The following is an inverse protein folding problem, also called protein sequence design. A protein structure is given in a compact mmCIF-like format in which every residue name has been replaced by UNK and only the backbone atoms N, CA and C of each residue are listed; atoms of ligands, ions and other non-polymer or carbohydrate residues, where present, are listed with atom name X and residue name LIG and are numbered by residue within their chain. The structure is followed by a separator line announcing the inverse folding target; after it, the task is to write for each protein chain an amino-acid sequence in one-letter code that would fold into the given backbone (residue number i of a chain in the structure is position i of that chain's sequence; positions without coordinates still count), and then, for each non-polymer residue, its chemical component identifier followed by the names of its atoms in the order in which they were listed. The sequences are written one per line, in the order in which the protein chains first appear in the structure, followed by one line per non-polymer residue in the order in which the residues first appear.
data_IF_301034199945
#
_entry.id   IF_301034199945
#
_cell.length_a   1.000
_cell.length_b   1.000
_cell.length_c   1.000
_cell.angle_alpha   90.00
_cell.angle_beta   90.00
_cell.angle_gamma   90.00
#
_symmetry.space_group_name_H-M   'P 1'
#
loop_
_entity.id
_entity.type
_entity.pdbx_description
1 polymer ?
#
# COMPACT_ATOMS: atom_id res chain seq x y z
N UNK A 1 -6.17 4.09 -2.19
CA UNK A 1 -6.27 4.95 -0.70
C UNK A 1 -7.79 5.38 -0.73
N UNK A 2 -8.54 4.91 -0.23
CA UNK A 2 -9.90 5.46 0.45
C UNK A 2 -10.40 6.85 0.78
N UNK A 3 -10.89 7.69 0.18
CA UNK A 3 -10.71 10.04 0.77
C UNK A 3 -11.38 9.27 1.83
N UNK A 4 -11.15 10.19 2.23
CA UNK A 4 -11.91 11.04 4.20
C UNK A 4 -13.12 11.62 3.84
N UNK A 5 -13.67 11.63 2.99
CA UNK A 5 -15.21 12.08 2.50
C UNK A 5 -16.13 11.13 2.63
N UNK A 6 -15.78 9.72 2.89
CA UNK A 6 -16.71 8.35 2.73
C UNK A 6 -16.67 7.76 3.75
N UNK A 7 -15.69 7.93 5.06
CA UNK A 7 -16.12 7.38 6.12
C UNK A 7 -17.81 7.38 6.62
N UNK A 8 -18.27 6.39 6.14
CA UNK A 8 -19.77 6.46 6.89
C UNK A 8 -19.85 5.29 7.36
N UNK A 9 -20.24 5.23 8.91
CA UNK A 9 -20.51 4.03 9.47
C UNK A 9 -21.27 3.14 9.42
N UNK A 10 -22.06 2.93 8.28
CA UNK A 10 -22.71 1.61 7.50
C UNK A 10 -21.79 0.60 6.47
N UNK A 11 -20.53 1.65 5.85
CA UNK A 11 -19.42 0.83 5.16
C UNK A 11 -18.18 0.36 6.00
N UNK A 12 -18.15 0.78 7.24
CA UNK A 12 -17.61 0.03 7.84
C UNK A 12 -18.18 -1.39 8.73
N UNK A 13 -19.54 -0.91 9.10
CA UNK A 13 -20.51 -1.93 9.25
C UNK A 13 -20.99 -2.88 8.08
N UNK A 14 -21.05 -2.90 7.16
CA UNK A 14 -20.51 -3.85 5.91
C UNK A 14 -19.15 -4.40 6.09
N UNK A 15 -18.07 -3.80 6.38
CA UNK A 15 -16.51 -4.33 6.01
C UNK A 15 -16.48 -5.07 7.23
N UNK A 16 -16.99 -5.30 8.43
CA UNK A 16 -17.16 -5.86 9.50
C UNK A 16 -18.44 -6.88 10.11
N UNK A 17 -19.32 -6.40 9.19
CA UNK A 17 -21.13 -6.83 9.76
C UNK A 17 -21.18 -8.06 9.82
N UNK A 18 -20.61 -8.86 8.82
CA UNK A 18 -21.13 -10.76 8.68
C UNK A 18 -20.06 -11.06 9.70
N UNK A 19 -19.15 -10.93 10.32
CA UNK A 19 -18.39 -11.67 11.56
C UNK A 19 -19.28 -10.54 13.08
N UNK A 20 -19.72 -9.47 12.82
CA UNK A 20 -20.43 -8.99 14.02
C UNK A 20 -21.39 -9.48 14.03
N UNK A 21 -22.70 -9.55 13.06
CA UNK A 21 -24.09 -10.44 12.94
C UNK A 21 -23.68 -11.87 13.17
N UNK A 22 -22.99 -12.16 13.37
CA UNK A 22 -22.84 -13.84 13.55
C UNK A 22 -22.55 -13.68 14.88
N UNK A 23 -21.12 -12.79 15.72
CA UNK A 23 -21.08 -12.76 17.04
C UNK A 23 -22.39 -12.07 17.98
N UNK A 24 -22.82 -11.37 17.06
CA UNK A 24 -24.50 -10.39 18.14
C UNK A 24 -25.48 -11.61 18.01
N UNK A 25 -25.76 -12.47 17.18
CA UNK A 25 -26.50 -14.22 16.99
C UNK A 25 -26.03 -14.58 18.44
N UNK A 26 -24.67 -15.38 18.53
CA UNK A 26 -23.92 -15.78 19.75
C UNK A 26 -24.49 -15.31 20.68
N UNK A 27 -23.97 -13.79 21.13
CA UNK A 27 -24.16 -12.84 22.27
C UNK A 27 -25.79 -13.11 22.54
N UNK A 28 -26.81 -13.53 21.72
CA UNK A 28 -28.44 -13.72 21.87
C UNK A 28 -28.75 -14.91 22.34
N UNK A 29 -28.36 -15.94 21.59
CA UNK A 29 -27.82 -17.03 22.09
C UNK A 29 -27.14 -17.42 23.89
N UNK A 30 -26.14 -17.22 24.11
CA UNK A 30 -26.05 -17.25 25.15
C UNK A 30 -26.42 -16.60 26.08
N UNK A 31 -27.20 -15.60 25.98
CA UNK A 31 -28.22 -14.78 27.22
C UNK A 31 -29.47 -15.29 26.85
N UNK A 32 -30.02 -16.11 25.99
CA UNK A 32 -31.35 -16.87 25.83
C UNK A 32 -30.82 -18.23 26.68
N UNK A 33 -29.72 -18.65 26.76
CA UNK A 33 -28.83 -19.97 27.24
C UNK A 33 -29.22 -19.79 29.10
N UNK A 34 -28.67 -18.76 29.43
CA UNK A 34 -29.02 -18.18 30.61
C UNK A 34 -29.92 -17.46 31.42
N UNK A 35 -31.10 -17.44 30.33
CA UNK A 35 -32.17 -17.33 30.88
C UNK A 35 -33.38 -17.98 31.08
N UNK A 36 -32.96 -19.01 30.27
CA UNK A 36 -33.67 -20.21 30.66
C UNK A 36 -33.38 -21.43 30.63
N UNK A 37 -32.53 -21.74 30.10
CA UNK A 37 -31.72 -23.34 30.81
C UNK A 37 -31.26 -23.01 32.33
N UNK A 38 -31.83 -24.44 32.75
CA UNK A 38 -31.12 -24.28 34.82
C UNK A 38 -29.69 -24.30 34.25
N UNK A 39 -28.58 -23.68 34.14
CA UNK A 39 -27.55 -23.81 34.56
C UNK A 39 -26.85 -24.13 35.97
N UNK A 40 -26.32 -25.15 36.60
CA UNK A 40 -25.54 -25.54 37.53
C UNK A 40 -24.38 -23.97 37.64
N UNK A 41 -24.06 -23.77 38.57
CA UNK A 41 -23.59 -22.49 39.19
C UNK A 41 -22.01 -22.61 38.26
N UNK A 42 -22.01 -21.69 37.15
CA UNK A 42 -20.85 -21.64 36.21
C UNK A 42 -20.79 -20.35 35.44
N UNK A 43 -20.02 -19.66 36.91
CA UNK A 43 -19.45 -18.49 37.13
C UNK A 43 -18.54 -18.58 36.56
N UNK A 44 -17.89 -17.85 35.20
CA UNK A 44 -16.74 -17.36 34.54
C UNK A 44 -16.08 -16.45 35.06
N UNK A 45 -15.01 -16.43 35.67
CA UNK A 45 -14.12 -15.38 36.52
C UNK A 45 -13.75 -14.31 35.26
N UNK A 46 -14.74 -13.21 36.01
CA UNK A 46 -14.71 -11.63 35.52
C UNK A 46 -12.84 -11.23 35.21
N UNK A 47 -12.13 -11.39 35.90
CA UNK A 47 -11.04 -11.13 35.93
C UNK A 47 -9.96 -11.43 34.58
N UNK A 48 -10.20 -13.02 34.89
CA UNK A 48 -8.93 -13.10 33.38
C UNK A 48 -9.50 -12.57 31.83
N UNK A 49 -10.96 -12.22 31.98
CA UNK A 49 -11.33 -11.95 30.84
C UNK A 49 -11.27 -10.51 30.48
N UNK A 50 -11.06 -9.68 31.64
CA UNK A 50 -10.53 -8.11 31.63
C UNK A 50 -8.59 -7.98 31.44
N UNK A 51 -7.84 -9.31 31.80
CA UNK A 51 -6.69 -9.34 31.80
C UNK A 51 -6.52 -9.80 30.09
N UNK A 52 -7.15 -10.69 29.77
CA UNK A 52 -7.08 -11.18 28.47
C UNK A 52 -7.62 -9.83 27.39
N UNK A 53 -8.57 -9.33 27.87
CA UNK A 53 -9.10 -8.04 26.49
C UNK A 53 -8.40 -6.83 26.90
N UNK A 54 -7.60 -6.91 27.72
CA UNK A 54 -6.27 -5.37 27.79
C UNK A 54 -5.25 -5.92 27.59
N UNK A 55 -4.95 -7.18 27.68
CA UNK A 55 -3.43 -7.86 27.08
C UNK A 55 -3.92 -7.81 25.17
N UNK A 56 -4.66 -7.79 24.65
CA UNK A 56 -4.93 -8.27 23.22
C UNK A 56 -5.47 -7.22 22.68
N UNK A 57 -5.94 -5.54 23.62
CA UNK A 57 -6.04 -4.51 23.07
C UNK A 57 -4.19 -3.96 23.16
N UNK A 58 -3.62 -3.77 23.87
CA UNK A 58 -2.50 -3.34 23.61
C UNK A 58 -1.58 -3.88 22.37
N UNK A 59 -2.05 -4.95 22.76
CA UNK A 59 -0.90 -6.63 21.21
C UNK A 59 -1.37 -6.22 19.77
N UNK A 60 -3.03 -5.59 19.97
CA UNK A 60 -3.53 -5.13 18.93
C UNK A 60 -2.95 -3.70 18.41
N UNK A 61 -2.75 -2.51 19.01
CA UNK A 61 -2.34 -1.42 19.42
C UNK A 61 -0.71 -1.67 18.86
N UNK A 62 0.00 -2.01 19.19
CA UNK A 62 1.50 -2.54 18.70
C UNK A 62 1.23 -3.05 17.47
N UNK A 63 0.72 -4.17 17.08
CA UNK A 63 0.18 -4.41 15.37
C UNK A 63 0.06 -3.22 14.76
N UNK A 64 -0.64 -2.27 14.94
CA UNK A 64 -1.51 -1.88 14.27
C UNK A 64 -0.67 -0.35 14.26
N UNK A 65 0.65 -0.02 15.24
CA UNK A 65 1.18 1.10 14.91
C UNK A 65 2.65 0.46 13.90
N UNK A 66 2.99 -0.83 13.67
CA UNK A 66 3.47 -1.70 13.00
C UNK A 66 3.39 -1.56 11.74
N UNK A 67 2.12 -1.67 11.53
CA UNK A 67 1.31 -1.96 9.96
C UNK A 67 1.61 -0.37 9.26
N UNK A 68 0.86 0.50 10.14
CA UNK A 68 1.22 1.89 9.91
C UNK A 68 2.25 2.68 9.88
N UNK A 69 3.35 2.30 10.54
CA UNK A 69 4.71 2.22 9.97
C UNK A 69 4.93 2.25 8.41
N UNK A 70 5.21 0.61 8.08
CA UNK A 70 4.92 -0.08 7.08
C UNK A 70 4.37 0.79 6.04
N UNK A 71 2.88 1.36 5.94
CA UNK A 71 2.12 1.77 5.20
C UNK A 71 2.61 3.40 5.06
N UNK A 72 3.20 3.96 5.67
CA UNK A 72 3.50 5.12 6.25
C UNK A 72 5.30 4.93 5.11
N UNK A 73 5.98 4.66 5.58
CA UNK A 73 7.26 4.08 4.95
C UNK A 73 7.32 4.22 3.78
N UNK A 74 6.05 2.63 2.81
CA UNK A 74 5.80 3.07 1.37
C UNK A 74 5.36 4.30 0.68
N UNK A 75 4.45 5.40 1.81
CA UNK A 75 3.96 6.54 1.33
C UNK A 75 5.08 7.57 1.26
N UNK A 76 5.94 7.44 1.94
CA UNK A 76 7.21 8.33 1.57
C UNK A 76 8.04 8.40 0.90
N UNK A 77 8.54 6.87 0.65
CA UNK A 77 9.38 6.10 -0.66
C UNK A 77 8.84 6.49 -2.06
N UNK A 78 7.52 6.51 -2.05
CA UNK A 78 6.86 6.99 -3.26
C UNK A 78 6.90 8.56 -3.57
N UNK A 79 6.42 9.54 -2.13
CA UNK A 79 6.87 10.70 -2.83
C UNK A 79 7.96 11.45 -2.66
N UNK A 80 9.36 10.21 -2.28
CA UNK A 80 10.69 10.40 -2.94
C UNK A 80 10.76 10.12 -4.33
N UNK A 81 10.28 9.06 -4.66
CA UNK A 81 10.25 8.89 -6.30
C UNK A 81 9.27 9.77 -6.96
N UNK A 82 8.78 10.33 -6.18
CA UNK A 82 7.68 11.77 -7.30
C UNK A 82 8.82 12.94 -7.56
N UNK A 83 9.48 13.17 -6.49
CA UNK A 83 10.15 14.40 -6.62
C UNK A 83 11.73 13.85 -7.38
N UNK A 84 12.57 12.36 -7.40
CA UNK A 84 13.07 12.12 -8.11
C UNK A 84 13.12 12.15 -9.37
N UNK A 85 11.80 12.04 -9.70
CA UNK A 85 11.49 11.78 -11.29
C UNK A 85 11.06 13.42 -11.68
N UNK A 86 10.56 14.26 -11.09
CA UNK A 86 10.66 15.81 -11.58
C UNK A 86 12.32 16.30 -11.45
N UNK A 87 12.53 16.09 -10.82
CA UNK A 87 13.89 16.60 -10.83
C UNK A 87 15.00 15.87 -12.11
N UNK A 88 14.71 14.20 -12.35
CA UNK A 88 14.91 14.28 -13.02
C UNK A 88 15.03 14.74 -14.77
N UNK A 89 13.48 14.64 -14.80
CA UNK A 89 12.99 14.97 -15.88
C UNK A 89 13.73 16.61 -16.43
N UNK A 90 13.62 17.29 -15.17
CA UNK A 90 14.34 18.95 -15.40
C UNK A 90 15.84 18.61 -15.84
N UNK A 91 16.06 17.56 -15.04
CA UNK A 91 18.16 17.42 -15.15
C UNK A 91 18.19 16.98 -16.26
N UNK A 92 17.14 15.97 -17.12
CA UNK A 92 17.26 15.80 -18.60
C UNK A 92 17.47 16.72 -19.52
N UNK A 93 15.95 17.44 -19.20
CA UNK A 93 15.74 18.59 -20.40
C UNK A 93 16.96 19.91 -20.42
N UNK A 94 17.30 20.19 -19.23
CA UNK A 94 18.07 21.29 -19.20
C UNK A 94 19.55 21.08 -19.19
N UNK A 95 20.40 19.68 -18.59
CA UNK A 95 21.91 19.59 -18.86
C UNK A 95 22.13 18.73 -20.04
N UNK A 96 21.20 18.07 -20.55
CA UNK A 96 22.38 17.62 -21.63
C UNK A 96 21.99 18.67 -22.89
N UNK A 97 22.71 19.10 -23.41
CA UNK A 97 23.11 20.02 -24.40
C UNK A 97 21.64 20.07 -25.36
N UNK A 98 20.90 21.20 -26.26
CA UNK A 98 20.12 21.57 -26.68
C UNK A 98 20.24 21.53 -28.07
N UNK A 99 20.87 20.09 -28.97
CA UNK A 99 21.61 19.93 -29.96
C UNK A 99 20.25 19.25 -30.63
N UNK A 100 19.56 19.17 -31.95
CA UNK A 100 18.98 18.55 -32.73
C UNK A 100 19.38 17.24 -32.65
N UNK A 101 20.36 16.68 -32.38
CA UNK A 101 20.34 15.38 -32.44
C UNK A 101 20.74 14.64 -31.04
N UNK A 102 20.22 15.03 -30.09
CA UNK A 102 20.13 15.19 -28.17
C UNK A 102 18.42 15.00 -28.44
N UNK A 103 17.98 15.94 -29.18
CA UNK A 103 16.79 16.09 -28.78
C UNK A 103 15.85 14.98 -28.65
N UNK A 104 15.85 13.57 -29.33
CA UNK A 104 15.18 12.25 -29.72
C UNK A 104 15.58 11.89 -28.20
N UNK A 105 16.98 11.91 -27.92
CA UNK A 105 17.71 11.41 -26.85
C UNK A 105 16.93 11.77 -25.00
N UNK A 106 17.14 13.06 -24.91
CA UNK A 106 16.17 13.49 -23.87
C UNK A 106 14.55 13.50 -24.02
N UNK A 107 13.93 12.94 -25.23
CA UNK A 107 12.60 12.97 -24.90
C UNK A 107 12.97 11.21 -24.43
N UNK A 108 13.08 10.75 -25.10
CA UNK A 108 13.77 9.43 -24.81
C UNK A 108 13.89 8.77 -23.26
N UNK A 109 14.53 10.06 -22.81
CA UNK A 109 15.20 9.37 -21.28
C UNK A 109 13.71 10.13 -20.21
N UNK A 110 13.28 11.09 -20.67
CA UNK A 110 11.58 10.98 -20.06
C UNK A 110 10.73 10.17 -20.03
N UNK A 111 10.90 9.58 -21.29
CA UNK A 111 9.60 8.82 -21.31
C UNK A 111 10.03 7.33 -20.81
N UNK A 112 11.35 7.09 -20.69
CA UNK A 112 11.68 5.83 -19.89
C UNK A 112 11.36 6.11 -18.62
N UNK A 113 11.62 6.91 -18.05
CA UNK A 113 11.46 7.26 -16.59
C UNK A 113 9.85 7.34 -15.87
N UNK A 114 8.43 7.25 -16.87
CA UNK A 114 7.37 7.22 -17.18
C UNK A 114 7.51 5.57 -17.04
N UNK A 115 8.08 5.22 -18.12
CA UNK A 115 8.07 3.55 -17.90
C UNK A 115 8.66 2.28 -17.02
N UNK A 116 9.49 3.38 -16.07
CA UNK A 116 9.94 2.88 -15.13
C UNK A 116 9.48 2.74 -13.90
N UNK A 117 8.87 4.11 -13.49
CA UNK A 117 7.95 4.01 -12.38
C UNK A 117 6.47 3.15 -12.30
N UNK A 118 5.78 2.81 -13.75
CA UNK A 118 4.66 1.98 -14.26
C UNK A 118 5.44 0.44 -14.21
N UNK A 119 6.78 0.08 -14.35
CA UNK A 119 7.04 -1.22 -14.11
C UNK A 119 7.62 -1.61 -12.76
N UNK A 120 7.63 -0.65 -12.00
CA UNK A 120 8.08 -0.68 -10.61
C UNK A 120 6.54 -0.71 -9.62
N UNK A 121 5.66 -0.69 -10.16
CA UNK A 121 4.27 -0.20 -10.29
C UNK A 121 3.78 -2.21 -9.96
N UNK A 122 3.89 -2.13 -11.28
CA UNK A 122 3.87 -3.73 -11.26
C UNK A 122 4.26 -4.46 -10.83
N UNK A 123 5.66 -4.26 -10.60
CA UNK A 123 6.73 -5.33 -10.36
C UNK A 123 6.41 -5.71 -8.60
N UNK A 124 5.71 -4.46 -7.51
CA UNK A 124 5.74 -4.07 -6.52
C UNK A 124 4.47 -5.00 -6.22
N UNK A 125 2.96 -4.75 -7.24
CA UNK A 125 1.70 -5.57 -7.74
C UNK A 125 1.98 -7.11 -7.82
N UNK A 126 3.14 -7.41 -8.39
CA UNK A 126 3.30 -8.93 -9.07
C UNK A 126 1.96 -8.84 -10.14
N UNK A 127 2.38 -7.84 -10.94
CA UNK A 127 1.75 -7.58 -12.24
C UNK A 127 2.24 -7.64 -13.62
N UNK A 128 1.95 -7.94 -14.49
CA UNK A 128 2.40 -7.81 -15.94
C UNK A 128 2.56 -6.66 -16.17
N UNK A 129 3.66 -6.40 -16.69
CA UNK A 129 4.59 -4.81 -16.78
C UNK A 129 4.14 -4.53 -18.11
N UNK A 130 4.03 -5.43 -19.04
CA UNK A 130 4.36 -5.03 -20.82
C UNK A 130 3.65 -4.61 -21.41
N UNK A 131 2.39 -3.98 -21.44
CA UNK A 131 1.19 -3.52 -21.93
C UNK A 131 1.09 -1.72 -21.07
N UNK A 132 1.94 -1.80 -20.25
CA UNK A 132 1.96 -0.10 -19.63
C UNK A 132 3.06 0.47 -19.70
N UNK A 133 4.39 -0.60 -20.46
CA UNK A 133 5.50 0.30 -20.61
C UNK A 133 5.72 0.08 -22.07
N UNK A 134 5.33 -0.46 -22.61
CA UNK A 134 5.29 -0.27 -24.20
C UNK A 134 4.80 0.73 -24.89
N UNK A 135 4.16 1.22 -24.49
CA UNK A 135 3.78 2.65 -25.39
C UNK A 135 4.77 3.89 -24.93
N UNK A 136 5.53 3.61 -24.20
CA UNK A 136 7.56 4.33 -23.25
C UNK A 136 8.76 3.86 -24.15
N UNK A 137 8.40 2.93 -24.58
CA UNK A 137 9.93 1.87 -24.61
C UNK A 137 9.90 1.81 -26.41
N UNK A 138 9.05 1.61 -26.54
CA UNK A 138 8.53 0.71 -28.05
C UNK A 138 8.84 -0.86 -27.87
N UNK A 139 7.80 -1.26 -28.81
CA UNK A 139 7.94 -2.56 -29.16
C UNK A 139 9.16 -3.80 -28.89
N UNK A 140 10.26 -3.52 -29.45
CA UNK A 140 11.53 -4.28 -29.45
C UNK A 140 11.87 -4.46 -28.03
N UNK A 141 12.10 -3.14 -27.68
CA UNK A 141 12.64 -3.26 -26.12
C UNK A 141 11.71 -3.98 -25.05
N UNK A 142 10.02 -3.27 -24.83
CA UNK A 142 9.62 -3.86 -24.11
C UNK A 142 9.20 -5.23 -24.24
N UNK A 143 9.56 -6.22 -25.27
CA UNK A 143 9.18 -7.44 -25.34
C UNK A 143 10.93 -8.37 -25.00
N UNK A 144 11.89 -7.43 -25.16
CA UNK A 144 13.06 -8.23 -24.22
C UNK A 144 13.02 -7.83 -23.21
N UNK A 145 12.34 -7.24 -22.01
CA UNK A 145 11.95 -7.47 -21.04
C UNK A 145 11.01 -8.21 -20.28
N UNK A 146 10.78 -9.18 -21.30
CA UNK A 146 9.46 -10.09 -20.55
C UNK A 146 10.00 -11.22 -20.09
N UNK A 147 11.10 -11.51 -20.19
CA UNK A 147 12.23 -12.88 -19.23
C UNK A 147 12.23 -12.28 -17.67
N UNK A 148 12.50 -10.71 -17.63
CA UNK A 148 13.15 -10.03 -17.03
C UNK A 148 12.63 -10.06 -15.17
N UNK A 149 13.38 -10.56 -14.58
CA UNK A 149 13.19 -10.36 -13.10
C UNK A 149 12.46 -9.50 -12.40
N UNK A 150 13.47 -8.29 -12.91
CA UNK A 150 13.19 -6.75 -12.24
C UNK A 150 13.43 -6.17 -13.49
N UNK A 151 12.72 -5.79 -14.24
CA UNK A 151 12.17 -4.71 -15.36
C UNK A 151 12.43 -3.86 -14.93
N UNK A 152 12.04 -2.87 -13.72
CA UNK A 152 12.28 -1.88 -13.42
C UNK A 152 13.86 -1.43 -13.44
N UNK A 153 14.28 -2.35 -12.34
CA UNK A 153 16.09 -1.99 -12.78
C UNK A 153 16.96 -2.55 -13.85
N UNK A 154 16.03 -2.95 -14.83
CA UNK A 154 16.85 -2.94 -15.76
C UNK A 154 16.94 -1.66 -17.23
N UNK A 155 15.45 -1.17 -16.82
CA UNK A 155 15.05 0.05 -17.32
C UNK A 155 15.92 0.67 -16.78
N UNK A 156 16.43 1.28 -15.65
CA UNK A 156 17.28 2.06 -15.37
C UNK A 156 18.54 2.17 -15.22
N UNK A 157 19.37 0.81 -15.34
CA UNK A 157 20.48 0.37 -16.14
C UNK A 157 20.74 0.91 -17.37
N UNK A 158 19.66 0.72 -18.32
CA UNK A 158 19.61 1.14 -19.82
C UNK A 158 19.98 2.78 -19.83
N UNK A 159 19.31 3.20 -18.96
CA UNK A 159 18.59 4.51 -18.70
C UNK A 159 20.43 5.20 -18.63
N UNK A 160 20.97 4.86 -17.65
CA UNK A 160 22.35 4.78 -16.90
C UNK A 160 23.04 4.90 -18.07
N UNK A 161 22.90 3.95 -19.14
CA UNK A 161 24.20 3.52 -20.61
C UNK A 161 23.19 4.54 -21.14
N UNK A 162 22.65 5.12 -21.83
CA UNK A 162 22.04 6.37 -22.67
C UNK A 162 22.46 7.61 -22.36
N UNK A 163 22.65 7.95 -20.70
CA UNK A 163 23.21 8.95 -20.35
C UNK A 163 24.98 9.03 -20.21
N UNK A 164 25.56 7.41 -20.71
CA UNK A 164 27.06 7.75 -20.57
C UNK A 164 27.19 8.16 -22.35
N UNK A 165 26.38 7.28 -22.91
CA UNK A 165 26.60 7.23 -24.60
C UNK A 165 26.26 9.15 -25.23
N UNK A 166 25.44 9.97 -23.90
CA UNK A 166 25.59 11.35 -24.08
C UNK A 166 26.53 11.74 -24.22
N UNK A 167 27.22 11.33 -22.73
CA UNK A 167 28.23 11.74 -22.27
C UNK A 167 29.89 11.78 -23.50
N UNK A 168 29.86 10.70 -24.25
CA UNK A 168 30.94 10.08 -25.13
C UNK A 168 30.78 11.15 -26.25
N UNK A 169 29.30 11.42 -26.80
CA UNK A 169 28.96 12.15 -27.54
C UNK A 169 29.30 13.80 -27.37
N UNK A 170 29.43 14.09 -26.39
CA UNK A 170 29.89 15.41 -25.94
C UNK A 170 28.73 16.50 -25.53
N UNK A 171 27.57 16.04 -25.77
CA UNK A 171 26.39 16.25 -25.30
C UNK A 171 25.95 16.82 -23.65
N UNK A 172 27.08 16.52 -22.31
CA UNK A 172 27.18 16.89 -21.18
C UNK A 172 28.74 16.25 -20.74
N UNK A 173 29.15 17.34 -20.01
CA UNK A 173 30.27 17.23 -18.82
C UNK A 173 29.98 15.73 -17.96
N UNK A 174 31.09 15.56 -17.56
CA UNK A 174 31.56 15.11 -16.36
C UNK A 174 30.54 15.33 -15.13
N UNK A 175 30.30 16.68 -14.90
CA UNK A 175 29.59 17.30 -13.78
C UNK A 175 28.61 17.14 -13.82
N UNK A 176 27.86 17.80 -15.10
CA UNK A 176 26.35 16.91 -15.09
C UNK A 176 26.10 16.01 -14.72
N UNK A 177 26.75 14.97 -16.08
CA UNK A 177 26.29 13.46 -15.44
C UNK A 177 26.63 12.58 -14.20
N UNK A 178 27.15 13.49 -13.13
CA UNK A 178 27.34 13.27 -11.86
C UNK A 178 26.28 13.42 -10.96
N UNK A 179 25.30 14.50 -11.57
CA UNK A 179 24.15 15.58 -10.90
C UNK A 179 23.50 14.25 -11.99
N UNK A 180 22.89 14.19 -12.61
CA UNK A 180 22.03 12.90 -13.10
C UNK A 180 21.76 11.86 -12.41
N UNK A 181 23.05 10.97 -12.45
CA UNK A 181 23.38 9.96 -11.91
C UNK A 181 22.97 9.82 -10.25
N UNK A 182 23.40 11.05 -9.59
CA UNK A 182 22.95 10.91 -8.07
C UNK A 182 21.64 10.53 -7.95
N UNK A 183 20.39 11.20 -9.03
CA UNK A 183 18.83 11.03 -8.51
C UNK A 183 18.93 9.75 -9.56
N UNK A 184 19.60 9.05 -10.40
CA UNK A 184 19.33 7.58 -10.50
C UNK A 184 19.65 6.73 -9.15
N UNK A 185 20.46 7.22 -8.43
CA UNK A 185 21.09 6.53 -7.25
C UNK A 185 19.92 6.82 -5.77
N UNK A 186 19.58 7.74 -6.28
CA UNK A 186 18.22 8.06 -5.08
C UNK A 186 16.90 7.62 -5.56
N UNK A 187 16.49 7.02 -6.86
CA UNK A 187 15.41 6.27 -7.54
C UNK A 187 15.56 4.85 -7.40
N UNK A 188 16.86 4.26 -7.31
CA UNK A 188 17.28 3.25 -6.56
C UNK A 188 16.95 2.80 -5.35
N UNK A 189 17.25 3.41 -4.30
CA UNK A 189 17.40 3.40 -2.79
C UNK A 189 16.01 3.26 -2.91
N UNK A 190 15.16 4.24 -3.24
CA UNK A 190 13.80 4.42 -3.35
C UNK A 190 13.20 2.72 -3.60
N UNK A 191 13.18 2.63 -4.98
CA UNK A 191 13.04 0.80 -4.92
C UNK A 191 13.67 -0.44 -4.22
N UNK A 192 15.02 -0.16 -3.57
CA UNK A 192 15.52 -0.88 -2.84
C UNK A 192 14.37 -0.93 -1.67
N UNK A 193 13.96 0.21 -1.29
CA UNK A 193 13.29 0.58 0.02
C UNK A 193 12.14 -0.08 0.15
N UNK A 194 11.29 0.01 -1.02
CA UNK A 194 10.05 -0.84 -1.42
C UNK A 194 9.85 -2.20 -1.67
N UNK A 195 10.82 -2.25 -2.65
CA UNK A 195 11.17 -4.18 -2.63
C UNK A 195 11.34 -4.22 -1.17
N UNK A 196 11.85 -3.94 -0.31
CA UNK A 196 12.19 -4.53 1.39
C UNK A 196 10.84 -4.84 2.19
N UNK A 197 10.14 -3.81 1.86
CA UNK A 197 8.60 -3.28 2.30
C UNK A 197 7.63 -4.99 1.70
N UNK A 198 7.85 -5.00 0.15
CA UNK A 198 7.34 -6.10 -0.07
C UNK A 198 7.76 -7.47 0.34
N UNK A 199 8.76 -7.32 -0.18
CA UNK A 199 9.60 -8.79 0.26
C UNK A 199 9.55 -9.26 1.60
N UNK A 200 9.64 -8.50 2.81
CA UNK A 200 9.83 -8.53 3.94
C UNK A 200 8.82 -8.58 4.68
N UNK A 201 7.44 -9.61 4.79
CA UNK A 201 6.17 -9.19 5.22
C UNK A 201 6.61 -9.45 6.90
N UNK A 202 5.71 -9.16 7.68
CA UNK A 202 5.39 -9.51 8.84
C UNK A 202 5.66 -10.84 9.68
N UNK A 203 6.13 -11.37 10.30
CA UNK A 203 5.86 -12.90 10.83
C UNK A 203 4.82 -13.18 10.61
N UNK A 204 4.45 -14.70 10.33
CA UNK A 204 2.45 -15.24 10.35
C UNK A 204 2.34 -15.15 11.53
N UNK A 205 3.05 -15.47 12.35
CA UNK A 205 2.32 -15.11 14.34
C UNK A 205 2.32 -14.15 14.40
N UNK A 206 2.95 -13.11 13.48
CA UNK A 206 2.39 -12.08 14.24
C UNK A 206 0.95 -11.15 13.03
N UNK A 207 0.86 -12.05 12.72
CA UNK A 207 -0.53 -11.97 11.88
C UNK A 207 -1.61 -12.51 11.90
N UNK A 208 -1.50 -13.92 12.27
CA UNK A 208 -2.33 -15.18 12.84
C UNK A 208 -2.82 -14.80 14.06
N UNK A 209 -2.08 -14.56 14.84
CA UNK A 209 -2.65 -15.27 16.03
C UNK A 209 -3.52 -13.82 17.24
N UNK A 210 -3.14 -12.66 16.64
CA UNK A 210 -3.78 -11.77 17.22
C UNK A 210 -5.45 -11.86 16.94
N UNK A 211 -5.32 -12.28 15.47
CA UNK A 211 -6.82 -12.48 14.72
C UNK A 211 -7.53 -13.96 15.32
N UNK A 212 -6.80 -14.63 16.06
CA UNK A 212 -7.17 -15.81 16.55
C UNK A 212 -7.76 -14.95 17.78
N UNK A 213 -6.75 -14.64 18.60
CA UNK A 213 -7.36 -14.39 20.24
C UNK A 213 -8.33 -13.53 19.79
N UNK A 214 -8.40 -12.30 18.91
CA UNK A 214 -9.58 -11.47 19.29
C UNK A 214 -11.09 -12.36 18.72
N UNK A 215 -10.78 -13.23 17.83
CA UNK A 215 -12.12 -14.24 17.54
C UNK A 215 -12.44 -15.23 18.79
N UNK A 216 -11.22 -15.86 19.32
CA UNK A 216 -11.76 -16.72 20.73
C UNK A 216 -12.49 -15.74 21.93
N UNK A 217 -11.67 -14.53 22.05
CA UNK A 217 -11.78 -13.64 22.91
C UNK A 217 -13.42 -12.85 22.60
N UNK A 218 -13.89 -13.08 21.26
CA UNK A 218 -15.22 -11.95 21.22
C UNK A 218 -16.28 -13.57 21.58
N UNK A 219 -15.99 -15.00 21.38
CA UNK A 219 -16.66 -15.98 21.82
C UNK A 219 -17.11 -15.62 23.27
N UNK A 220 -15.25 -15.95 24.13
CA UNK A 220 -15.64 -16.11 25.13
C UNK A 220 -16.73 -14.82 25.88
N UNK A 221 -16.52 -13.94 25.73
CA UNK A 221 -16.67 -12.64 26.21
C UNK A 221 -17.99 -12.15 26.67
N UNK A 222 -19.43 -13.08 26.08
CA UNK A 222 -20.70 -12.86 26.32
C UNK A 222 -21.09 -14.05 27.92
N UNK A 223 -20.44 -14.90 27.51
CA UNK A 223 -20.16 -16.02 28.73
C UNK A 223 -19.80 -15.31 29.82
N UNK A 224 -18.64 -14.42 29.88
CA UNK A 224 -18.23 -13.30 31.24
C UNK A 224 -18.77 -12.60 31.63
N UNK A 225 -19.52 -12.48 30.53
CA UNK A 225 -20.49 -10.86 31.22
C UNK A 225 -21.92 -11.33 31.56
N UNK A 226 -22.71 -11.98 30.80
CA UNK A 226 -23.94 -12.52 31.41
C UNK A 226 -24.08 -12.57 32.66
N UNK A 227 -23.82 -12.97 33.34
CA UNK A 227 -23.74 -12.89 34.97
C UNK A 227 -24.09 -11.44 35.46
N UNK A 228 -23.08 -10.87 34.81
CA UNK A 228 -23.45 -8.82 35.08
C UNK A 228 -24.46 -8.18 34.66
N UNK A 229 -24.66 -8.83 33.74
CA UNK A 229 -25.19 -7.71 32.78
C UNK A 229 -26.42 -8.39 32.43
N UNK A 230 -26.83 -9.73 32.33
CA UNK A 230 -28.18 -10.09 31.93
C UNK A 230 -28.34 -10.18 30.09
N UNK A 231 -29.73 -9.38 30.69
CA UNK A 231 -30.42 -9.32 29.04
C UNK A 231 -29.40 -8.29 28.25
N UNK A 232 -28.95 -7.58 29.14
CA UNK A 232 -27.87 -6.28 28.42
C UNK A 232 -26.51 -6.91 27.61
N UNK A 233 -26.50 -8.25 28.08
CA UNK A 233 -24.97 -8.52 27.57
C UNK A 233 -24.56 -8.69 25.81
N UNK A 234 -25.46 -8.79 24.86
CA UNK A 234 -25.59 -8.34 23.83
C UNK A 234 -25.34 -7.17 22.87
N UNK A 235 -25.76 -6.53 23.97
CA UNK A 235 -25.17 -5.15 23.67
C UNK A 235 -23.86 -4.78 23.96
N UNK A 236 -23.51 -4.91 24.86
CA UNK A 236 -21.86 -4.72 25.41
C UNK A 236 -20.90 -5.31 24.87
N UNK A 237 -21.15 -6.54 24.38
CA UNK A 237 -20.46 -8.05 24.11
C UNK A 237 -20.45 -7.54 22.81
N UNK A 238 -21.23 -7.11 22.12
CA UNK A 238 -21.08 -6.54 20.38
C UNK A 238 -20.65 -5.16 20.14
N UNK A 239 -20.55 -4.20 21.14
CA UNK A 239 -19.92 -2.91 21.48
C UNK A 239 -18.39 -3.76 21.39
N UNK A 240 -17.95 -4.32 22.21
CA UNK A 240 -16.21 -4.15 22.50
C UNK A 240 -16.23 -5.62 21.42
N UNK A 241 -17.10 -6.67 20.47
CA UNK A 241 -16.23 -6.85 19.64
C UNK A 241 -16.20 -5.99 18.36
N UNK A 242 -17.20 -5.15 17.71
CA UNK A 242 -16.76 -4.34 17.15
C UNK A 242 -15.25 -3.51 17.51
N UNK A 243 -15.09 -2.98 18.42
CA UNK A 243 -13.87 -2.49 18.76
C UNK A 243 -12.75 -3.51 18.34
N UNK A 244 -12.44 -4.49 18.88
CA UNK A 244 -11.90 -5.52 18.79
C UNK A 244 -11.46 -5.80 17.16
N UNK A 245 -12.25 -6.50 16.45
CA UNK A 245 -12.75 -6.81 15.51
C UNK A 245 -12.43 -5.73 14.40
N UNK A 246 -12.82 -4.39 14.51
CA UNK A 246 -12.19 -3.09 13.90
C UNK A 246 -10.64 -2.73 13.63
N UNK A 247 -9.84 -2.77 15.12
CA UNK A 247 -8.77 -3.11 15.23
C UNK A 247 -7.76 -4.07 14.76
N UNK A 248 -8.32 -5.05 14.95
CA UNK A 248 -7.90 -6.23 14.02
C UNK A 248 -7.59 -5.78 12.48
N UNK A 249 -8.83 -5.72 11.85
CA UNK A 249 -8.58 -5.71 10.56
C UNK A 249 -8.22 -4.22 10.03
N UNK A 250 -8.25 -2.94 10.88
CA UNK A 250 -7.45 -2.37 10.41
C UNK A 250 -5.51 -2.44 10.08
N UNK A 251 -5.45 -2.85 11.30
CA UNK A 251 -3.84 -3.74 11.32
C UNK A 251 -3.48 -4.74 10.13
N UNK A 252 -4.46 -5.41 9.92
CA UNK A 252 -4.05 -6.37 8.94
C UNK A 252 -4.32 -5.39 7.14
N UNK A 253 -5.18 -4.26 6.82
CA UNK A 253 -4.71 -3.42 5.64
C UNK A 253 -3.80 -2.77 5.65
N UNK A 254 -3.35 -2.58 6.82
CA UNK A 254 -2.46 -1.31 6.12
C UNK A 254 -0.99 -2.45 6.39
N UNK A 255 -1.09 -3.63 6.78
CA UNK A 255 0.49 -4.16 6.92
C UNK A 255 1.14 -4.60 5.28
N UNK A 256 0.43 -4.72 3.91
CA UNK A 256 1.02 -5.05 2.93
C UNK A 256 0.26 -4.01 1.61
N UNK A 257 0.91 -2.52 1.69
CA UNK A 257 0.72 -1.44 1.49
C UNK A 257 0.65 -1.83 -0.43
N UNK A 258 1.26 -2.50 -1.25
CA UNK A 258 1.21 -2.97 -2.74
C UNK A 258 0.55 -3.60 -2.94
N UNK A 259 -1.05 -4.27 -2.46
CA UNK A 259 -1.52 -5.47 -3.11
C UNK A 259 -2.47 -5.16 -3.58
N UNK A 260 -2.68 -3.88 -4.49
CA UNK A 260 -3.65 -2.93 -4.97
C UNK A 260 -5.21 -3.56 -4.47
N UNK A 261 -5.19 -3.16 -2.75
CA UNK A 261 -6.41 -2.65 -2.29
C UNK A 261 -6.71 -1.31 -1.94
N UNK A 262 -8.13 -1.00 -1.89
CA UNK A 262 -8.79 -0.05 -1.53
C UNK A 262 -7.76 1.12 -0.50
N UNK A 263 -7.40 0.44 0.77
CA UNK A 263 -6.21 1.53 1.83
C UNK A 263 -4.94 1.01 1.57
N UNK A 264 -4.41 0.84 0.34
CA UNK A 264 -3.25 0.53 -0.14
C UNK A 264 -2.75 2.23 -0.44
N UNK A 265 -1.54 2.24 -1.12
CA UNK A 265 -0.56 3.48 -1.43
C UNK A 265 -1.49 3.49 -2.96
N UNK A 266 -1.89 4.80 -3.50
CA UNK A 266 -2.50 5.06 -4.44
C UNK A 266 -1.63 4.76 -5.93
N UNK A 267 -1.17 3.85 -6.05
CA UNK A 267 0.49 3.63 -6.97
C UNK A 267 -0.04 4.22 -8.52
N UNK A 268 -1.19 3.90 -8.96
CA UNK A 268 -1.78 3.87 -10.13
C UNK A 268 -1.94 5.54 -10.49
N UNK A 269 -2.44 6.25 -8.85
CA UNK A 269 -2.67 7.68 -9.37
C UNK A 269 -1.03 8.70 -9.50
N UNK A 270 -0.11 7.71 -8.65
CA UNK A 270 1.09 8.61 -8.20
C UNK A 270 1.77 8.46 -9.77
N UNK A 271 1.68 7.10 -10.61
CA UNK A 271 2.42 7.17 -11.75
C UNK A 271 1.86 7.89 -12.42
N UNK A 272 0.69 7.86 -12.81
CA UNK A 272 -0.32 9.14 -13.55
C UNK A 272 0.12 10.21 -13.19
N UNK A 273 0.31 10.70 -11.96
CA UNK A 273 1.07 12.20 -11.67
C UNK A 273 2.39 12.31 -12.43
N UNK A 274 3.04 11.56 -12.25
CA UNK A 274 4.49 11.56 -12.61
C UNK A 274 4.80 11.08 -14.12
N UNK A 275 3.59 10.46 -15.11
CA UNK A 275 3.47 10.83 -16.17
C UNK A 275 2.96 12.44 -16.55
N UNK A 276 2.17 12.81 -15.81
CA UNK A 276 1.65 14.15 -16.53
C UNK A 276 2.57 15.40 -16.34
N UNK A 277 3.62 15.07 -14.99
CA UNK A 277 4.36 16.22 -14.71
C UNK A 277 5.58 16.12 -16.22
N UNK A 278 5.72 14.88 -16.20
CA UNK A 278 6.58 14.75 -17.14
C UNK A 278 6.71 14.93 -18.85
N UNK A 279 5.23 14.44 -19.11
CA UNK A 279 4.68 14.72 -20.70
C UNK A 279 4.30 16.10 -20.73
N UNK A 280 4.14 17.09 -19.55
CA UNK A 280 4.39 18.02 -19.61
C UNK A 280 5.61 19.14 -19.67
N UNK A 281 6.68 18.58 -19.31
CA UNK A 281 8.12 18.91 -19.11
C UNK A 281 8.29 18.93 -20.48
N UNK A 282 8.26 18.25 -21.52
CA UNK A 282 8.81 17.76 -23.03
C UNK A 282 7.70 18.30 -23.86
N UNK A 283 6.45 18.92 -23.12
CA UNK A 283 5.64 20.02 -24.11
C UNK A 283 4.75 18.77 -25.15
N UNK A 284 4.40 17.59 -24.68
CA UNK A 284 3.39 16.74 -24.98
C UNK A 284 2.21 17.33 -25.75
N UNK A 285 1.58 17.03 -26.13
CA UNK A 285 0.22 17.66 -27.04
C UNK A 285 -0.97 16.88 -26.48
N UNK A 286 -0.68 15.69 -26.31
CA UNK A 286 -1.97 14.60 -25.20
C UNK A 286 -1.48 14.22 -24.30
N UNK A 287 -1.61 15.19 -22.91
CA UNK A 287 -1.07 15.07 -21.65
C UNK A 287 -2.88 14.05 -21.22
N UNK A 288 -2.75 13.01 -20.55
CA UNK A 288 -3.65 12.27 -20.02
C UNK A 288 -4.56 12.77 -18.59
N UNK A 289 -5.50 12.87 -18.19
CA UNK A 289 -6.01 13.71 -16.85
C UNK A 289 -5.51 12.52 -15.85
N UNK A 290 -5.63 13.61 -15.07
CA UNK A 290 -5.25 13.02 -13.29
C UNK A 290 -6.61 11.54 -13.44
N UNK A 291 -6.06 10.28 -12.69
CA UNK A 291 -7.00 9.72 -12.18
C UNK A 291 -8.27 10.23 -11.13
N UNK A 292 -9.22 9.63 -11.51
CA UNK A 292 -10.43 9.95 -10.66
C UNK A 292 -10.71 8.82 -10.06
N UNK A 293 -11.28 9.23 -8.52
CA UNK A 293 -12.05 8.29 -7.45
C UNK A 293 -12.80 7.38 -8.23
N UNK A 294 -12.51 5.97 -7.80
CA UNK A 294 -13.51 5.14 -8.81
C UNK A 294 -14.15 4.49 -7.09
N UNK A 295 -15.57 4.47 -6.95
CA UNK A 295 -16.37 4.55 -5.54
C UNK A 295 -15.78 5.35 -4.37
N UNK A 296 -14.92 5.81 -4.74
CA UNK A 296 -14.02 6.68 -3.63
C UNK A 296 -12.84 6.09 -2.99
N UNK A 297 -12.42 5.51 -3.93
CA UNK A 297 -11.36 4.96 -3.39
C UNK A 297 -10.15 5.33 -5.07
N UNK A 298 -9.07 5.85 -4.69
CA UNK A 298 -8.04 6.14 -5.53
C UNK A 298 -7.02 5.51 -5.14
N UNK A 299 -6.78 4.95 -6.89
CA UNK A 299 -5.62 3.67 -7.00
C UNK A 299 -4.28 3.96 -7.14
#
# INVERSE_FOLDING_TARGET
MVLPESARLPRMLRYIGWPLALLLVWDVLVTLAYVYLPHPEFELPILPMTLLGSALALFLGFRNNNAYNRWWEARTLWGAMVNASRSYGRAVIHLIDKRPESHDLRHALVMRQVAYVNALRCHLRRQPALEEIRPFLGEGEAEGLKSVANVPNVILNETAALLSDAMRQGWMDSIRRTQIEQLLVDMSNAQGGMERIKNTPLPREYAYFPTLFVQVFCILLPVGLVDSLGIYTPLASTIVGFMMLAMDRIGGDLQDPFENRAHDVPLTSICRTIQIDLEQLCGEPDVPPPVRPVNHVLW
#
